data_IF_408468733131
#
_entry.id   IF_408468733131
#
_cell.length_a   1.000
_cell.length_b   1.000
_cell.length_c   1.000
_cell.angle_alpha   90.00
_cell.angle_beta   90.00
_cell.angle_gamma   90.00
#
_symmetry.space_group_name_H-M   'P 1'
#
loop_
_entity.id
_entity.type
_entity.pdbx_description
1 polymer ?
#
# COMPACT_ATOMS: atom_id res chain seq x y z
N UNK A 1 26.36 12.29 -96.63
CA UNK A 1 25.18 11.29 -97.20
C UNK A 1 24.41 10.91 -96.39
N UNK A 2 23.03 11.28 -97.45
CA UNK A 2 21.88 10.84 -96.84
C UNK A 2 21.29 10.33 -95.46
N UNK A 3 20.52 11.44 -94.94
CA UNK A 3 19.19 11.57 -95.82
C UNK A 3 18.00 10.83 -95.01
N UNK A 4 17.23 11.44 -94.26
CA UNK A 4 15.44 10.91 -94.40
C UNK A 4 14.67 11.89 -93.13
N UNK A 5 14.47 13.06 -93.57
CA UNK A 5 13.12 13.06 -92.76
C UNK A 5 11.81 12.29 -93.06
N UNK A 6 10.93 12.01 -91.78
CA UNK A 6 9.48 11.74 -91.80
C UNK A 6 8.96 12.23 -90.58
N UNK A 7 8.14 13.29 -91.08
CA UNK A 7 6.72 13.84 -90.29
C UNK A 7 5.88 13.10 -90.14
N UNK A 8 4.82 12.71 -88.84
CA UNK A 8 3.41 12.13 -88.87
C UNK A 8 3.29 12.10 -87.37
N UNK A 9 2.31 12.51 -87.00
CA UNK A 9 0.81 13.16 -86.99
C UNK A 9 0.39 13.11 -85.40
N UNK A 10 -0.26 14.11 -84.95
CA UNK A 10 -1.01 14.33 -83.75
C UNK A 10 -1.90 13.22 -83.96
N UNK A 11 -2.12 12.29 -82.82
CA UNK A 11 -3.71 12.24 -82.07
C UNK A 11 -3.56 12.46 -80.77
N UNK A 12 -4.68 13.30 -80.48
CA UNK A 12 -5.60 13.73 -79.06
C UNK A 12 -5.99 12.53 -78.98
N UNK A 13 -5.56 12.14 -77.58
CA UNK A 13 -6.62 10.82 -76.99
C UNK A 13 -6.70 11.26 -75.61
N UNK A 14 -8.25 11.40 -74.99
CA UNK A 14 -8.09 12.01 -74.04
C UNK A 14 -8.08 11.27 -72.62
N UNK A 15 -8.24 12.56 -71.79
CA UNK A 15 -7.42 12.01 -70.58
C UNK A 15 -8.31 11.80 -69.42
N UNK A 16 -8.80 10.76 -69.25
CA UNK A 16 -10.56 10.41 -68.20
C UNK A 16 -9.48 10.36 -66.94
N UNK A 17 -9.76 11.45 -66.18
CA UNK A 17 -9.23 11.71 -64.79
C UNK A 17 -9.95 10.87 -63.48
N UNK A 18 -9.78 9.57 -63.36
CA UNK A 18 -9.81 8.57 -62.20
C UNK A 18 -9.49 9.27 -61.29
N UNK A 19 -10.48 9.80 -59.97
CA UNK A 19 -10.20 10.54 -58.44
C UNK A 19 -10.02 9.28 -58.23
N UNK A 20 -8.45 8.72 -58.15
CA UNK A 20 -8.04 8.23 -56.86
C UNK A 20 -8.22 8.83 -55.23
N UNK A 21 -9.31 8.33 -54.24
CA UNK A 21 -9.53 8.89 -53.16
C UNK A 21 -8.51 7.50 -51.95
N UNK A 22 -7.65 8.84 -51.99
CA UNK A 22 -6.87 7.72 -51.14
C UNK A 22 -7.46 8.84 -49.68
N UNK A 23 -7.96 7.52 -48.84
CA UNK A 23 -8.38 6.96 -47.47
C UNK A 23 -6.85 7.72 -46.66
N UNK A 24 -6.67 8.55 -46.38
CA UNK A 24 -5.99 9.45 -45.37
C UNK A 24 -6.14 8.17 -44.10
N UNK A 25 -5.23 7.22 -43.68
CA UNK A 25 -5.90 6.45 -42.48
C UNK A 25 -5.28 7.40 -41.16
N UNK A 26 -5.81 7.79 -40.66
CA UNK A 26 -5.92 9.15 -39.72
C UNK A 26 -4.49 8.01 -38.57
N UNK A 27 -3.64 8.36 -38.64
CA UNK A 27 -2.62 7.72 -37.32
C UNK A 27 -3.67 8.50 -36.00
N UNK A 28 -3.95 7.60 -35.35
CA UNK A 28 -4.93 8.36 -33.81
C UNK A 28 -3.23 8.36 -32.84
N UNK A 29 -3.47 9.76 -32.82
CA UNK A 29 -2.28 9.78 -31.81
C UNK A 29 -2.83 9.54 -30.88
N UNK A 30 -1.74 8.41 -29.92
CA UNK A 30 -1.86 7.54 -28.87
C UNK A 30 -1.73 8.77 -27.76
N UNK A 31 -2.70 9.45 -26.91
CA UNK A 31 -3.18 10.27 -25.96
C UNK A 31 -2.65 9.87 -25.39
N UNK A 32 -0.96 10.06 -24.94
CA UNK A 32 -0.24 10.37 -23.59
C UNK A 32 -0.77 10.48 -22.69
N UNK A 33 -0.93 9.27 -21.98
CA UNK A 33 -2.01 9.17 -20.87
C UNK A 33 -1.53 10.73 -19.85
N UNK A 34 -2.55 11.21 -19.45
CA UNK A 34 -1.55 12.45 -18.42
C UNK A 34 -0.79 11.73 -17.42
N UNK A 35 -0.04 12.34 -16.76
CA UNK A 35 0.59 11.87 -15.16
C UNK A 35 -0.38 11.82 -14.02
N UNK A 36 -0.18 10.45 -13.38
CA UNK A 36 -0.83 10.10 -12.19
C UNK A 36 -0.55 11.39 -10.99
N UNK A 37 -1.59 12.50 -10.98
CA UNK A 37 -1.20 13.43 -9.85
C UNK A 37 -2.25 12.95 -8.08
N UNK A 38 -1.27 13.48 -7.64
CA UNK A 38 -1.70 13.35 -5.80
C UNK A 38 -2.69 14.52 -5.80
N UNK A 39 -3.16 15.47 -6.50
CA UNK A 39 -4.06 16.22 -6.35
C UNK A 39 -3.54 17.35 -5.50
N UNK A 40 -2.20 17.72 -4.96
CA UNK A 40 -1.59 18.81 -3.96
C UNK A 40 -1.86 18.42 -2.15
N UNK A 41 -2.23 16.44 -2.08
CA UNK A 41 -2.76 16.36 -0.84
C UNK A 41 -1.41 16.07 -0.34
N UNK A 42 -1.28 16.44 0.93
CA UNK A 42 -0.08 16.13 1.89
C UNK A 42 0.29 14.44 1.75
N UNK A 43 1.90 13.79 1.61
CA UNK A 43 2.42 12.88 1.44
C UNK A 43 3.30 12.92 2.84
N UNK A 44 2.72 11.58 3.69
CA UNK A 44 4.14 11.49 4.45
C UNK A 44 4.55 9.82 4.44
N UNK A 45 6.23 9.81 3.88
CA UNK A 45 6.94 8.73 4.13
C UNK A 45 7.91 8.40 4.96
N UNK A 46 8.51 7.67 4.90
CA UNK A 46 10.22 7.23 5.16
C UNK A 46 11.30 7.44 4.58
N UNK A 47 12.33 7.80 4.92
CA UNK A 47 13.44 7.74 4.05
C UNK A 47 14.14 7.30 5.30
N UNK A 48 15.50 6.17 4.96
CA UNK A 48 16.48 6.33 6.15
C UNK A 48 15.85 6.01 7.28
N UNK A 49 15.21 5.44 7.52
CA UNK A 49 14.35 5.25 9.20
C UNK A 49 13.72 6.78 9.57
N UNK A 50 13.60 7.90 8.95
CA UNK A 50 13.36 8.95 9.48
C UNK A 50 11.72 9.47 8.29
N UNK A 51 10.69 10.46 9.04
CA UNK A 51 10.09 10.58 8.65
C UNK A 51 9.94 11.70 7.84
N UNK A 52 9.22 12.15 6.74
CA UNK A 52 9.29 13.39 5.70
C UNK A 52 8.24 13.69 5.47
N UNK A 53 7.40 14.73 5.04
CA UNK A 53 6.43 14.93 4.84
C UNK A 53 6.54 16.30 3.41
N UNK A 54 5.77 16.00 2.02
CA UNK A 54 5.64 16.70 1.33
C UNK A 54 4.21 16.99 0.95
N UNK A 55 4.20 18.51 0.35
CA UNK A 55 2.99 18.96 0.04
C UNK A 55 3.06 19.36 -1.83
N UNK A 56 3.67 18.28 -2.65
CA UNK A 56 3.98 18.79 -4.00
C UNK A 56 5.28 19.29 -3.99
N UNK A 57 5.83 20.02 -3.66
CA UNK A 57 7.25 21.20 -4.19
C UNK A 57 8.17 21.05 -2.80
N UNK A 58 7.16 20.94 -1.77
CA UNK A 58 8.55 21.21 -0.96
C UNK A 58 8.58 19.86 0.23
N UNK A 59 9.46 19.68 1.05
CA UNK A 59 9.75 18.50 1.59
C UNK A 59 10.07 18.56 3.18
N UNK A 60 9.48 18.01 4.46
CA UNK A 60 9.91 18.47 5.77
C UNK A 60 10.43 17.58 5.97
N UNK A 61 11.34 17.54 6.93
CA UNK A 61 11.62 16.06 7.76
C UNK A 61 11.16 16.62 9.15
N UNK A 62 10.42 15.50 9.73
CA UNK A 62 9.08 15.21 10.52
C UNK A 62 10.26 14.91 11.90
N UNK A 63 10.99 13.28 11.72
CA UNK A 63 11.86 13.16 12.64
C UNK A 63 13.10 13.32 12.49
N UNK A 64 13.84 13.11 13.59
CA UNK A 64 15.60 13.30 13.90
C UNK A 64 16.09 12.25 13.81
N UNK A 65 15.51 11.01 14.20
CA UNK A 65 16.25 9.69 14.36
C UNK A 65 15.67 8.78 13.47
N UNK A 66 16.68 7.69 13.09
CA UNK A 66 16.67 6.52 12.14
C UNK A 66 15.80 5.39 12.55
N UNK A 67 14.70 5.61 13.86
CA UNK A 67 14.14 4.40 14.04
C UNK A 67 12.66 4.11 13.95
N UNK A 68 12.40 4.79 13.39
CA UNK A 68 10.72 5.24 12.92
C UNK A 68 10.07 4.59 11.33
N UNK A 69 8.91 4.52 10.91
CA UNK A 69 8.30 3.48 10.30
C UNK A 69 6.54 4.00 10.15
N UNK A 70 6.03 3.20 9.28
CA UNK A 70 4.99 3.39 9.20
C UNK A 70 3.59 4.70 9.23
N UNK A 71 4.45 5.89 9.37
CA UNK A 71 3.78 7.19 9.13
C UNK A 71 2.17 6.50 8.54
N UNK A 72 1.13 7.32 9.56
CA UNK A 72 -0.15 7.19 8.87
C UNK A 72 -1.05 8.28 9.39
N UNK A 73 -1.82 9.04 8.33
CA UNK A 73 -2.49 10.45 8.95
C UNK A 73 -3.54 10.04 9.49
N UNK A 74 -4.13 11.04 10.65
CA UNK A 74 -5.15 10.74 11.13
C UNK A 74 -6.26 10.84 10.21
N UNK A 75 -7.43 10.87 10.20
CA UNK A 75 -8.72 11.03 9.41
C UNK A 75 -9.34 12.84 9.24
N UNK A 76 -8.54 13.32 9.48
CA UNK A 76 -8.63 15.22 9.79
C UNK A 76 -7.39 15.69 9.04
N UNK A 77 -6.67 14.58 9.06
CA UNK A 77 -5.03 15.32 8.54
C UNK A 77 -4.33 15.94 9.33
N UNK A 78 -4.60 16.30 10.73
CA UNK A 78 -4.03 16.91 11.30
C UNK A 78 -3.02 16.45 12.08
N UNK A 79 -2.82 14.63 12.63
CA UNK A 79 -1.91 14.08 13.18
C UNK A 79 -1.25 12.58 12.32
N UNK A 80 -0.63 12.36 12.81
CA UNK A 80 0.35 11.44 12.44
C UNK A 80 0.70 9.65 13.61
N UNK A 81 -0.05 9.30 13.18
CA UNK A 81 0.83 8.24 14.09
C UNK A 81 1.53 7.27 13.40
N UNK A 82 2.77 6.67 13.73
CA UNK A 82 3.99 5.90 13.17
C UNK A 82 4.52 5.07 14.37
N UNK A 83 5.49 4.32 13.76
CA UNK A 83 5.80 3.07 14.62
C UNK A 83 7.39 4.15 15.16
N UNK A 84 7.99 3.97 16.70
CA UNK A 84 9.24 4.74 17.06
C UNK A 84 9.77 3.80 17.51
N UNK A 85 11.24 2.96 17.07
CA UNK A 85 11.44 1.91 17.94
C UNK A 85 10.61 0.44 18.18
N UNK A 86 9.54 0.50 17.06
CA UNK A 86 8.93 -0.65 17.08
C UNK A 86 7.85 -0.18 17.91
N UNK A 87 7.42 0.65 18.85
CA UNK A 87 6.26 0.94 19.69
C UNK A 87 5.42 1.96 18.62
N UNK A 88 3.78 1.93 19.21
CA UNK A 88 3.31 3.01 18.24
C UNK A 88 3.49 4.73 19.00
N UNK A 89 3.40 5.71 18.26
CA UNK A 89 3.27 6.85 18.72
C UNK A 89 2.65 8.03 17.58
N UNK A 90 2.30 8.62 18.10
CA UNK A 90 1.59 10.14 17.60
C UNK A 90 2.63 11.16 17.80
N UNK A 91 2.28 12.25 16.33
CA UNK A 91 2.66 13.64 16.81
C UNK A 91 1.79 14.35 15.56
N UNK A 92 1.70 15.33 16.19
CA UNK A 92 0.94 16.50 14.96
C UNK A 92 1.44 16.08 13.75
N UNK A 93 0.79 16.53 12.36
CA UNK A 93 1.05 16.66 11.18
C UNK A 93 2.45 17.68 10.20
N UNK A 94 2.45 18.53 11.34
CA UNK A 94 3.75 19.37 11.50
C UNK A 94 5.13 18.75 12.11
N UNK A 95 5.18 17.61 12.76
CA UNK A 95 6.00 17.18 13.58
C UNK A 95 6.19 17.92 15.44
N UNK A 96 5.28 18.38 15.88
CA UNK A 96 5.59 18.52 16.54
C UNK A 96 4.73 17.24 18.09
N UNK A 97 4.17 17.73 19.12
CA UNK A 97 3.76 16.64 20.13
C UNK A 97 4.07 15.48 19.70
N UNK A 98 4.88 14.99 20.35
CA UNK A 98 5.40 13.63 19.73
C UNK A 98 5.01 12.78 21.41
N UNK A 99 4.39 11.99 21.42
CA UNK A 99 4.12 11.35 22.47
C UNK A 99 3.79 9.86 22.29
N UNK A 100 4.44 8.79 22.69
CA UNK A 100 3.91 7.44 22.71
C UNK A 100 2.19 7.07 22.98
N UNK A 101 1.74 6.38 22.26
CA UNK A 101 0.84 5.97 23.29
C UNK A 101 0.47 4.24 23.73
N UNK A 102 1.31 3.21 23.04
CA UNK A 102 1.37 2.25 23.02
C UNK A 102 2.73 1.68 23.25
N UNK A 103 2.96 0.75 24.54
CA UNK A 103 4.34 0.63 24.93
C UNK A 103 5.06 -1.31 24.60
N UNK A 104 3.82 -2.13 23.98
CA UNK A 104 3.91 -2.86 22.99
C UNK A 104 4.66 -2.64 21.86
N UNK A 105 5.54 -3.99 21.43
CA UNK A 105 6.27 -3.92 20.12
C UNK A 105 4.73 -4.35 19.65
N UNK A 106 4.54 -3.30 18.02
CA UNK A 106 3.67 -3.62 16.93
C UNK A 106 4.15 -3.32 15.67
N UNK A 107 3.40 -3.79 14.89
CA UNK A 107 3.01 -3.55 13.20
C UNK A 107 2.79 -2.38 13.57
N UNK A 108 2.42 -2.12 11.81
CA UNK A 108 2.27 -0.49 11.32
C UNK A 108 0.61 -0.05 11.55
N UNK A 109 0.61 0.90 12.45
CA UNK A 109 -1.02 1.84 13.37
C UNK A 109 -1.88 2.02 12.19
N UNK A 110 -3.36 2.26 12.56
CA UNK A 110 -4.08 2.78 11.40
C UNK A 110 -5.16 3.22 12.68
N UNK A 111 -4.95 4.07 11.93
CA UNK A 111 -6.90 5.11 12.18
C UNK A 111 -8.14 4.47 12.45
N UNK A 112 -8.68 4.43 14.00
CA UNK A 112 -10.26 5.09 13.39
C UNK A 112 -10.75 5.83 12.43
N UNK A 113 -12.40 5.80 11.57
CA UNK A 113 -12.29 6.67 11.14
C UNK A 113 -12.89 7.97 11.60
N UNK A 114 -13.17 7.77 13.14
CA UNK A 114 -13.38 8.96 14.26
C UNK A 114 -12.73 9.43 14.84
N UNK A 115 -11.19 8.96 14.68
CA UNK A 115 -9.80 9.93 14.88
C UNK A 115 -9.76 9.38 16.30
N UNK A 116 -10.34 8.94 17.11
CA UNK A 116 -10.46 8.41 18.66
C UNK A 116 -9.21 7.34 18.99
N UNK A 117 -9.29 6.08 18.26
CA UNK A 117 -8.36 4.95 18.34
C UNK A 117 -7.52 4.76 17.66
N UNK A 118 -6.13 4.10 17.88
CA UNK A 118 -4.99 3.74 16.91
C UNK A 118 -5.31 2.01 16.33
N UNK A 119 -5.48 1.10 15.86
CA UNK A 119 -5.56 -0.13 15.71
C UNK A 119 -3.82 -0.40 15.53
N UNK A 120 -3.24 -1.78 15.65
CA UNK A 120 -2.20 -2.16 15.54
C UNK A 120 -1.94 -3.67 15.68
N UNK A 121 -0.95 -3.90 14.71
CA UNK A 121 -0.34 -5.48 15.37
C UNK A 121 -0.13 -5.87 16.10
N UNK A 122 0.53 -6.83 17.02
CA UNK A 122 0.63 -7.46 18.09
C UNK A 122 0.98 -8.86 18.48
N UNK A 123 1.72 -9.19 19.00
CA UNK A 123 1.78 -10.84 19.51
C UNK A 123 0.20 -11.09 20.42
N UNK A 124 -0.58 -11.69 19.80
CA UNK A 124 -2.01 -12.38 20.82
C UNK A 124 -1.52 -13.21 21.88
N UNK A 125 -2.41 -13.12 22.61
CA UNK A 125 -2.93 -14.32 23.81
C UNK A 125 -2.40 -15.37 23.27
N UNK A 126 -2.64 -16.02 22.06
CA UNK A 126 -2.51 -17.52 21.58
C UNK A 126 -0.97 -17.78 20.91
N UNK A 127 -0.13 -16.57 20.78
CA UNK A 127 1.27 -16.41 20.79
C UNK A 127 0.93 -16.29 18.74
N UNK A 128 0.02 -15.80 18.28
CA UNK A 128 0.23 -15.30 16.99
C UNK A 128 -0.01 -14.24 17.10
N UNK A 129 -0.22 -13.60 15.49
CA UNK A 129 -0.51 -12.55 15.05
C UNK A 129 -2.10 -11.47 15.84
N UNK A 130 -2.28 -10.50 16.51
CA UNK A 130 -3.36 -10.20 16.85
C UNK A 130 -3.18 -8.84 16.55
N UNK A 131 -4.37 -8.01 16.41
CA UNK A 131 -5.11 -6.83 16.50
C UNK A 131 -5.58 -6.11 17.53
N UNK A 132 -4.89 -5.33 18.28
CA UNK A 132 -4.93 -4.33 19.05
C UNK A 132 -6.00 -3.03 19.39
N UNK A 133 -6.11 -2.34 20.20
CA UNK A 133 -6.43 -1.10 19.96
C UNK A 133 -6.32 -0.09 20.97
N UNK A 134 -5.38 1.48 21.23
CA UNK A 134 -5.11 1.96 22.08
C UNK A 134 -6.05 3.71 21.46
N UNK A 135 -6.65 4.06 22.46
CA UNK A 135 -6.87 5.55 22.57
C UNK A 135 -5.21 6.66 22.60
N UNK A 136 -5.93 7.47 20.86
CA UNK A 136 -4.70 8.58 21.04
C UNK A 136 -4.09 9.12 22.12
N UNK A 137 -4.82 9.87 22.95
CA UNK A 137 -4.06 9.99 23.97
C UNK A 137 -3.25 9.76 24.57
N UNK A 138 -2.76 8.28 24.69
CA UNK A 138 -2.11 7.33 25.33
C UNK A 138 -2.77 7.00 26.85
N UNK A 139 -2.22 6.42 27.65
CA UNK A 139 -2.28 6.32 29.18
C UNK A 139 -3.43 5.45 29.63
N UNK A 140 -3.70 4.72 28.29
CA UNK A 140 -4.64 3.73 28.44
C UNK A 140 -4.62 2.06 28.18
N UNK A 141 -4.87 1.47 28.68
CA UNK A 141 -3.85 0.30 28.56
C UNK A 141 -4.86 0.00 26.97
N UNK A 142 -3.87 -0.78 26.00
CA UNK A 142 -4.41 -1.69 24.65
C UNK A 142 -5.21 -2.81 24.99
N UNK A 143 -6.34 -2.56 24.12
CA UNK A 143 -7.53 -3.22 23.97
C UNK A 143 -7.67 -4.45 22.98
N UNK A 144 -7.69 -5.75 22.60
CA UNK A 144 -7.33 -6.87 22.12
C UNK A 144 -8.52 -6.77 21.33
N UNK A 145 -8.50 -7.13 19.81
CA UNK A 145 -9.62 -7.00 19.11
C UNK A 145 -10.01 -8.42 18.63
N UNK A 146 -8.97 -8.69 17.73
CA UNK A 146 -8.57 -9.84 17.29
C UNK A 146 -7.13 -10.82 17.62
N UNK A 147 -7.72 -12.25 17.89
CA UNK A 147 -8.33 -12.94 17.74
C UNK A 147 -9.70 -12.93 18.74
N UNK A 148 -10.55 -13.21 18.64
CA UNK A 148 -11.74 -12.46 19.51
C UNK A 148 -11.59 -13.36 21.49
N UNK A 149 -11.28 -14.25 20.98
CA UNK A 149 -10.59 -15.24 22.03
C UNK A 149 -9.77 -14.16 23.14
N UNK A 150 -9.24 -13.40 22.72
CA UNK A 150 -8.46 -12.88 23.21
C UNK A 150 -8.77 -11.59 24.10
N UNK A 151 -10.15 -10.85 23.92
CA UNK A 151 -10.71 -9.93 24.59
C UNK A 151 -11.03 -9.99 26.18
N UNK A 152 -11.45 -10.73 26.80
CA UNK A 152 -11.37 -11.66 27.76
C UNK A 152 -10.04 -12.05 28.62
N UNK A 153 -9.05 -11.64 27.87
CA UNK A 153 -7.81 -12.37 28.34
C UNK A 153 -6.68 -11.40 28.58
N UNK A 154 -6.15 -11.30 30.00
CA UNK A 154 -4.84 -10.41 29.70
C UNK A 154 -3.43 -10.65 28.86
N UNK A 155 -3.13 -9.47 28.48
CA UNK A 155 -2.27 -9.42 27.03
C UNK A 155 -1.47 -10.23 27.32
N UNK A 156 -0.50 -10.84 27.20
CA UNK A 156 1.04 -11.40 27.80
C UNK A 156 1.69 -10.18 27.89
N UNK A 157 2.53 -9.97 29.14
CA UNK A 157 3.42 -8.85 28.88
C UNK A 157 4.59 -9.38 28.23
N UNK A 158 4.77 -8.92 27.77
CA UNK A 158 5.38 -9.30 26.30
C UNK A 158 7.45 -8.96 27.13
N UNK A 159 7.40 -8.85 28.00
CA UNK A 159 9.11 -8.47 28.67
C UNK A 159 10.07 -9.71 28.33
N UNK A 160 9.13 -10.80 28.18
CA UNK A 160 10.02 -12.18 28.25
C UNK A 160 10.49 -12.69 26.78
N UNK A 161 10.11 -12.39 25.89
CA UNK A 161 10.13 -12.87 24.70
C UNK A 161 11.38 -12.22 23.86
N UNK A 162 11.79 -10.68 24.12
CA UNK A 162 12.19 -10.38 23.43
C UNK A 162 13.69 -10.03 23.62
N UNK A 163 14.79 -10.49 24.52
CA UNK A 163 15.60 -10.18 24.76
C UNK A 163 16.61 -11.35 23.75
N UNK A 164 15.67 -12.28 23.71
CA UNK A 164 16.59 -13.19 23.30
C UNK A 164 16.35 -13.23 21.38
N UNK A 165 15.83 -12.45 20.92
CA UNK A 165 15.86 -12.33 19.49
C UNK A 165 15.71 -11.15 18.95
N UNK A 166 16.48 -10.35 19.68
CA UNK A 166 17.13 -8.93 18.99
C UNK A 166 18.22 -8.88 18.15
N UNK A 167 19.24 -10.47 18.24
CA UNK A 167 20.29 -10.35 17.44
C UNK A 167 20.03 -11.29 15.87
N UNK A 168 19.08 -11.42 15.31
CA UNK A 168 18.78 -12.15 14.51
C UNK A 168 18.58 -11.40 13.14
N UNK A 169 18.56 -10.11 13.53
CA UNK A 169 18.78 -9.38 11.70
C UNK A 169 18.92 -10.41 10.32
N UNK A 170 17.50 -11.32 9.83
CA UNK A 170 17.55 -12.46 9.20
C UNK A 170 16.66 -13.42 9.28
N UNK A 171 15.64 -13.18 10.14
CA UNK A 171 14.33 -14.21 10.12
C UNK A 171 13.40 -13.10 9.59
N UNK A 172 13.23 -14.05 8.70
CA UNK A 172 11.88 -13.27 7.80
C UNK A 172 10.44 -13.08 8.84
N UNK A 173 9.93 -14.11 9.69
CA UNK A 173 9.29 -13.85 10.64
C UNK A 173 9.50 -12.56 11.75
N UNK A 174 10.35 -12.13 12.24
CA UNK A 174 10.77 -11.46 13.04
C UNK A 174 10.66 -10.01 12.27
N UNK A 175 11.06 -10.16 10.63
CA UNK A 175 11.27 -8.63 9.96
C UNK A 175 9.80 -8.50 9.36
N UNK A 176 8.70 -9.61 9.22
CA UNK A 176 7.31 -9.22 8.87
C UNK A 176 7.01 -8.42 10.09
N UNK A 177 7.35 -8.67 11.70
CA UNK A 177 6.74 -8.49 12.44
C UNK A 177 6.33 -6.38 12.47
N UNK A 178 7.49 -6.20 12.56
CA UNK A 178 7.61 -4.63 11.81
C UNK A 178 7.57 -4.41 10.95
N UNK A 179 7.30 -5.13 9.47
CA UNK A 179 7.20 -4.58 8.18
C UNK A 179 5.38 -4.36 8.20
N UNK A 180 4.90 -5.55 8.78
CA UNK A 180 3.83 -5.08 9.06
C UNK A 180 2.46 -4.40 9.14
N UNK A 181 1.44 -4.39 8.73
CA UNK A 181 0.51 -3.51 9.58
C UNK A 181 -1.21 -3.87 9.35
N UNK A 182 -1.92 -3.07 10.14
CA UNK A 182 -3.39 -3.16 9.74
C UNK A 182 -3.62 -2.02 8.93
N UNK A 183 -5.31 -2.19 8.47
CA UNK A 183 -6.02 -0.84 8.30
C UNK A 183 -7.46 -1.01 8.11
N UNK A 184 -7.67 -0.08 9.38
CA UNK A 184 -9.72 0.27 9.36
C UNK A 184 -10.04 0.95 8.35
N UNK A 185 -11.54 0.02 8.30
CA UNK A 185 -12.23 0.46 6.52
C UNK A 185 -12.75 1.76 7.58
N UNK A 186 -12.78 2.64 5.86
CA UNK A 186 -13.46 3.76 6.39
C UNK A 186 -15.05 4.34 6.91
N UNK A 187 -15.65 2.95 7.52
CA UNK A 187 -16.97 2.94 8.11
C UNK A 187 -16.82 2.17 9.16
N UNK A 188 -15.26 2.20 9.35
CA UNK A 188 -15.20 1.67 11.06
C UNK A 188 -15.60 0.37 11.56
N UNK A 189 -16.06 -0.38 11.15
CA UNK A 189 -16.93 -1.58 10.87
C UNK A 189 -15.98 -2.87 10.95
N UNK A 190 -14.92 -2.80 10.33
CA UNK A 190 -13.58 -3.71 10.23
C UNK A 190 -12.51 -3.46 9.88
N UNK A 191 -11.50 -4.30 9.68
CA UNK A 191 -10.04 -4.22 10.08
C UNK A 191 -9.35 -4.68 8.92
N UNK A 192 -8.84 -4.98 8.16
CA UNK A 192 -7.92 -5.71 7.40
C UNK A 192 -6.52 -5.90 8.17
N UNK A 193 -6.05 -6.87 8.28
CA UNK A 193 -4.99 -7.30 8.83
C UNK A 193 -4.07 -8.78 8.72
N UNK A 194 -2.60 -8.87 8.98
CA UNK A 194 -2.56 -10.48 8.45
C UNK A 194 -2.34 -10.93 10.21
N UNK A 195 -3.37 -12.41 9.34
CA UNK A 195 -3.87 -13.47 10.60
C UNK A 195 -4.51 -13.59 10.59
N UNK A 196 -5.17 -14.34 11.71
CA UNK A 196 -6.93 -14.50 11.42
C UNK A 196 -7.04 -16.01 11.55
N UNK A 197 -8.01 -16.32 11.68
CA UNK A 197 -8.80 -18.08 11.54
C UNK A 197 -8.30 -18.57 10.09
N UNK A 198 -7.31 -18.83 9.51
CA UNK A 198 -6.65 -19.59 8.07
C UNK A 198 -7.13 -21.32 8.36
N UNK A 199 -7.52 -21.52 7.24
CA UNK A 199 -8.07 -23.05 7.11
C UNK A 199 -6.79 -24.22 7.89
N UNK A 200 -5.59 -23.86 8.07
CA UNK A 200 -4.47 -24.37 8.40
C UNK A 200 -3.83 -23.64 9.47
N UNK A 201 -2.77 -24.40 10.51
CA UNK A 201 -1.91 -23.49 11.81
C UNK A 201 -0.74 -23.33 11.00
N UNK A 202 -0.46 -24.01 9.67
CA UNK A 202 0.47 -23.46 8.74
C UNK A 202 0.62 -22.64 7.57
N UNK A 203 -0.45 -22.05 7.61
CA UNK A 203 -0.39 -21.21 6.76
C UNK A 203 -0.57 -19.46 7.25
N UNK A 204 -0.98 -18.72 5.83
CA UNK A 204 -0.63 -17.29 6.61
C UNK A 204 -1.68 -16.35 6.23
N UNK A 205 -3.03 -16.12 6.64
CA UNK A 205 -3.57 -15.49 5.93
C UNK A 205 -3.59 -13.37 6.54
N UNK A 206 -4.31 -13.10 4.89
CA UNK A 206 -4.90 -11.55 5.35
C UNK A 206 -6.14 -11.84 5.40
N UNK A 207 -6.44 -11.11 6.47
CA UNK A 207 -8.04 -11.25 7.01
C UNK A 207 -9.01 -9.74 6.88
N UNK A 208 -10.18 -9.88 7.14
CA UNK A 208 -11.00 -8.91 7.17
C UNK A 208 -11.37 -9.28 8.50
N UNK A 209 -11.77 -8.36 9.60
CA UNK A 209 -12.65 -8.71 11.25
C UNK A 209 -13.29 -7.94 11.12
N UNK A 210 -14.91 -8.35 11.64
CA UNK A 210 -15.43 -7.09 11.80
C UNK A 210 -15.27 -7.18 13.96
N UNK A 211 -15.67 -5.29 14.06
CA UNK A 211 -14.78 -4.95 15.11
C UNK A 211 -15.71 -4.79 15.90
N UNK A 212 -16.75 -5.60 15.98
CA UNK A 212 -17.97 -5.67 17.07
C UNK A 212 -18.40 -7.18 17.48
N UNK A 213 -18.24 -7.59 16.58
CA UNK A 213 -18.81 -9.62 16.83
C UNK A 213 -17.38 -9.80 16.61
N UNK A 214 -16.49 -9.58 16.49
CA UNK A 214 -15.00 -10.45 16.49
C UNK A 214 -14.92 -11.51 15.20
N UNK A 215 -15.91 -11.77 14.49
CA UNK A 215 -15.46 -12.34 13.03
C UNK A 215 -14.60 -12.68 12.28
N UNK A 216 -13.76 -13.26 11.80
CA UNK A 216 -12.60 -12.80 10.64
C UNK A 216 -12.64 -13.92 9.68
N UNK A 217 -12.65 -12.82 8.56
CA UNK A 217 -12.94 -14.07 7.10
C UNK A 217 -11.39 -13.62 6.62
N UNK A 218 -10.77 -14.59 6.50
CA UNK A 218 -9.56 -14.88 5.45
C UNK A 218 -10.36 -14.38 3.60
N UNK A 219 -9.30 -13.26 2.96
CA UNK A 219 -9.39 -12.55 1.78
C UNK A 219 -7.94 -13.43 1.31
N UNK A 220 -7.26 -13.93 1.58
CA UNK A 220 -6.50 -14.17 0.62
C UNK A 220 -5.58 -15.21 1.88
N UNK A 221 -4.75 -16.32 1.35
CA UNK A 221 -4.47 -17.52 2.29
C UNK A 221 -3.24 -17.76 1.37
N UNK A 222 -1.84 -18.16 1.87
CA UNK A 222 -0.78 -18.56 1.65
C UNK A 222 -0.05 -19.64 2.53
N UNK A 223 0.88 -20.34 1.87
CA UNK A 223 1.42 -21.71 2.68
C UNK A 223 0.27 -22.90 2.18
N UNK A 224 0.86 -23.38 2.69
CA UNK A 224 0.07 -25.33 3.51
C UNK A 224 -0.24 -26.29 2.53
N UNK A 225 0.66 -26.40 1.73
CA UNK A 225 1.50 -27.18 0.95
C UNK A 225 -0.36 -28.23 -0.02
N UNK A 226 -0.65 -27.23 -0.60
CA UNK A 226 -1.59 -26.89 -1.44
C UNK A 226 -1.55 -26.09 -2.93
N UNK A 227 -2.17 -26.21 -3.70
CA UNK A 227 -1.93 -24.73 -4.32
C UNK A 227 -1.94 -23.72 -4.20
N UNK A 228 -1.46 -23.22 -3.06
CA UNK A 228 -1.06 -21.79 -2.62
C UNK A 228 0.32 -21.63 -2.99
N UNK A 229 0.14 -19.73 -3.15
CA UNK A 229 1.60 -19.40 -3.49
C UNK A 229 2.57 -19.30 -1.82
N UNK A 230 3.11 -19.69 -1.85
CA UNK A 230 4.00 -19.70 -1.02
C UNK A 230 4.29 -18.08 -0.62
N UNK A 231 4.05 -17.82 0.63
CA UNK A 231 4.29 -16.36 0.98
C UNK A 231 3.82 -15.80 2.40
N UNK A 232 2.97 -14.71 1.98
CA UNK A 232 2.10 -13.91 2.64
C UNK A 232 1.62 -12.70 1.78
N UNK A 233 1.05 -11.88 2.61
CA UNK A 233 0.38 -10.79 2.40
C UNK A 233 0.12 -9.91 3.97
N UNK A 234 0.74 -8.52 3.29
CA UNK A 234 0.97 -7.41 4.78
C UNK A 234 0.53 -6.11 4.05
N UNK A 235 0.15 -5.17 4.68
CA UNK A 235 0.07 -4.05 5.01
C UNK A 235 -1.07 -4.11 3.71
N UNK A 236 -2.50 -4.34 4.35
CA UNK A 236 -3.33 -3.62 4.16
C UNK A 236 -3.84 -2.20 3.75
N UNK A 237 -4.57 -1.66 2.70
CA UNK A 237 -5.41 -0.40 2.64
C UNK A 237 -6.90 -0.35 2.23
N UNK A 238 -7.37 0.72 2.52
CA UNK A 238 -8.98 0.48 2.28
C UNK A 238 -8.98 1.47 1.32
N UNK A 239 -10.12 1.27 -0.03
CA UNK A 239 -9.97 2.62 -0.61
C UNK A 239 -11.26 3.29 0.38
N UNK A 240 -11.35 4.73 -0.01
CA UNK A 240 -12.18 5.83 1.04
C UNK A 240 -13.35 5.23 0.77
N UNK A 241 -14.02 4.86 -0.18
CA UNK A 241 -15.86 4.08 -0.26
C UNK A 241 -15.49 3.16 -0.07
N UNK A 242 -14.90 2.36 0.90
CA UNK A 242 -14.71 0.90 1.52
C UNK A 242 -14.99 -0.31 0.49
N UNK A 243 -14.94 -0.15 -1.02
CA UNK A 243 -15.57 -0.67 -1.87
C UNK A 243 -13.97 -1.75 -2.19
N UNK A 244 -12.85 -1.19 -2.22
CA UNK A 244 -11.37 -1.78 -2.41
C UNK A 244 -10.61 -2.50 -1.40
N UNK A 245 -9.91 -3.08 -1.06
CA UNK A 245 -8.61 -3.26 -0.44
C UNK A 245 -7.60 -4.18 -0.81
N UNK A 246 -6.19 -3.19 -0.43
CA UNK A 246 -5.06 -3.78 -1.26
C UNK A 246 -4.15 -4.56 -0.37
N UNK A 247 -3.36 -5.16 -0.59
CA UNK A 247 -1.53 -5.81 0.19
C UNK A 247 -1.22 -5.55 -1.04
N UNK A 248 0.47 -5.72 0.02
CA UNK A 248 1.78 -6.53 -0.61
C UNK A 248 1.78 -8.05 -0.30
N UNK A 249 1.96 -8.40 -1.93
CA UNK A 249 2.23 -9.83 -1.40
C UNK A 249 3.52 -10.18 -1.56
N UNK A 250 4.06 -10.84 -0.83
CA UNK A 250 5.61 -11.44 -0.97
C UNK A 250 5.74 -12.99 -0.57
N UNK A 251 7.33 -13.23 -1.11
CA UNK A 251 7.57 -14.34 -1.26
C UNK A 251 7.92 -14.77 0.10
N UNK A 252 8.60 -16.51 0.71
CA UNK A 252 8.83 -16.61 1.88
C UNK A 252 10.54 -16.06 2.17
N UNK A 253 10.95 -15.47 0.90
CA UNK A 253 12.22 -14.93 1.36
C UNK A 253 12.04 -13.53 1.51
N UNK A 254 11.10 -12.89 1.00
CA UNK A 254 10.55 -11.72 2.02
C UNK A 254 10.73 -10.51 0.23
N UNK A 255 10.85 -11.28 -0.81
CA UNK A 255 10.98 -10.57 -1.80
C UNK A 255 9.26 -10.06 -2.49
N UNK A 256 9.09 -8.82 -2.46
CA UNK A 256 7.69 -8.07 -2.68
C UNK A 256 7.41 -8.73 -4.53
N UNK A 257 6.56 -9.11 -4.27
CA UNK A 257 5.59 -9.38 -5.52
C UNK A 257 4.71 -8.81 -6.29
N UNK A 258 3.91 -8.21 -6.26
CA UNK A 258 3.10 -7.45 -6.21
C UNK A 258 2.44 -6.33 -5.30
N UNK A 259 1.37 -5.71 -5.72
CA UNK A 259 0.31 -5.05 -4.85
C UNK A 259 -1.11 -5.81 -5.58
N UNK A 260 -1.48 -6.40 -4.48
CA UNK A 260 -2.71 -7.09 -4.97
C UNK A 260 -3.91 -6.04 -4.49
N UNK A 261 -5.13 -5.73 -5.55
CA UNK A 261 -6.27 -5.44 -4.87
C UNK A 261 -7.64 -6.49 -5.03
N UNK A 262 -8.73 -6.39 -4.17
CA UNK A 262 -9.76 -6.75 -3.99
C UNK A 262 -11.24 -6.37 -4.00
N UNK A 263 -12.01 -6.53 -3.75
CA UNK A 263 -13.27 -5.86 -3.27
C UNK A 263 -13.57 -6.87 -1.73
N UNK A 264 -13.92 -5.97 -0.79
CA UNK A 264 -14.16 -5.58 0.29
C UNK A 264 -14.39 -7.29 0.86
N UNK A 265 -14.91 -8.07 0.05
CA UNK A 265 -15.36 -9.17 0.31
C UNK A 265 -14.17 -10.70 0.14
N UNK A 266 -12.71 -9.88 -0.36
CA UNK A 266 -12.09 -11.06 -1.09
C UNK A 266 -12.03 -11.34 -2.74
N UNK A 267 -13.30 -11.00 -2.92
CA UNK A 267 -13.46 -11.47 -4.33
C UNK A 267 -13.00 -10.55 -5.76
N UNK A 268 -12.72 -10.97 -7.00
CA UNK A 268 -12.13 -9.88 -7.44
C UNK A 268 -10.81 -9.97 -7.89
N UNK A 269 -9.76 -10.61 -6.67
CA UNK A 269 -8.83 -10.15 -6.83
C UNK A 269 -7.64 -10.24 -8.24
N UNK A 270 -6.69 -9.24 -7.83
CA UNK A 270 -6.02 -9.17 -9.39
C UNK A 270 -4.50 -8.13 -9.13
N UNK A 271 -3.59 -8.41 -9.54
CA UNK A 271 -2.55 -7.80 -9.27
C UNK A 271 -2.76 -6.40 -9.76
N UNK A 272 -2.41 -4.91 -9.50
CA UNK A 272 -2.07 -3.87 -9.66
C UNK A 272 -0.60 -3.47 -9.57
N UNK A 273 -0.02 -2.41 -10.52
CA UNK A 273 1.15 -2.04 -10.61
C UNK A 273 2.34 -2.98 -11.52
N UNK A 274 3.36 -2.72 -11.20
CA UNK A 274 4.17 -3.42 -11.73
C UNK A 274 5.41 -4.87 -10.41
N UNK A 275 6.03 -5.72 -10.38
CA UNK A 275 6.70 -6.08 -9.77
C UNK A 275 8.14 -5.58 -8.95
N UNK A 276 7.52 -5.68 -7.51
CA UNK A 276 8.11 -5.10 -6.56
C UNK A 276 7.72 -3.84 -6.55
N UNK A 277 6.83 -3.22 -6.61
CA UNK A 277 5.79 -2.89 -6.38
C UNK A 277 5.11 -3.02 -5.01
N UNK A 278 5.17 -2.44 -3.74
CA UNK A 278 4.43 -2.32 -2.75
C UNK A 278 4.31 -1.23 -1.59
N UNK A 279 2.97 -1.55 -0.91
CA UNK A 279 3.15 -1.06 0.61
C UNK A 279 1.98 0.42 -0.62
N UNK A 280 1.10 0.05 -1.09
CA UNK A 280 -0.22 0.94 -2.04
C UNK A 280 -0.84 1.40 -0.54
N UNK A 281 -1.16 2.70 -0.77
CA UNK A 281 -1.94 3.72 -0.33
C UNK A 281 -3.03 3.99 -1.66
N UNK A 282 -4.37 4.47 -0.99
CA UNK A 282 -5.30 5.00 -1.86
C UNK A 282 -5.20 6.74 -1.84
N UNK A 283 -5.20 7.32 -3.11
CA UNK A 283 -5.40 8.91 -2.90
C UNK A 283 -6.73 9.30 -3.55
N UNK A 284 -7.48 8.75 -3.86
CA UNK A 284 -8.93 8.96 -4.54
C UNK A 284 -9.00 7.97 -5.05
N UNK A 285 -10.34 7.46 -5.84
CA UNK A 285 -10.56 6.39 -6.51
C UNK A 285 -9.93 5.99 -7.69
N UNK A 286 -9.06 6.51 -8.27
CA UNK A 286 -8.43 6.44 -9.88
C UNK A 286 -6.67 6.45 -9.54
N UNK A 287 -6.71 6.99 -7.79
CA UNK A 287 -5.07 7.26 -8.15
C UNK A 287 -4.56 6.50 -6.66
N UNK A 288 -3.94 5.44 -6.85
CA UNK A 288 -2.70 4.66 -5.53
C UNK A 288 -1.04 5.69 -5.95
N UNK A 289 -0.33 5.46 -4.47
CA UNK A 289 0.44 6.15 -4.15
C UNK A 289 1.38 5.00 -3.05
N UNK A 290 2.26 4.04 -4.03
CA UNK A 290 2.87 3.07 -4.02
C UNK A 290 4.65 3.48 -3.75
N UNK A 291 5.24 2.40 -3.11
CA UNK A 291 7.09 2.13 -2.81
C UNK A 291 6.99 1.30 -4.16
N UNK A 292 7.72 2.05 -5.26
CA UNK A 292 8.32 1.79 -6.55
C UNK A 292 10.03 1.20 -6.43
N UNK A 293 10.42 0.36 -7.03
CA UNK A 293 11.76 0.10 -7.30
C UNK A 293 12.35 1.19 -8.50
N UNK A 294 13.02 1.65 -8.19
CA UNK A 294 13.56 2.65 -9.68
C UNK A 294 15.35 2.90 -9.75
N UNK A 295 16.02 2.64 -10.53
CA UNK A 295 17.83 2.49 -10.26
C UNK A 295 17.83 2.64 -9.00
N UNK A 296 17.58 0.89 -8.36
CA UNK A 296 18.26 0.33 -7.71
C UNK A 296 17.81 1.10 -6.01
N UNK A 297 17.20 2.45 -5.97
CA UNK A 297 16.41 3.34 -4.81
C UNK A 297 14.87 2.56 -4.89
N UNK A 298 14.06 2.91 -3.67
CA UNK A 298 12.83 2.85 -3.35
C UNK A 298 12.41 4.54 -3.49
N UNK A 299 11.62 4.78 -4.18
CA UNK A 299 10.38 5.90 -4.66
C UNK A 299 9.36 5.92 -4.55
N UNK A 300 8.40 6.41 -3.48
CA UNK A 300 7.29 6.99 -3.56
C UNK A 300 6.42 7.49 -5.14
N UNK A 301 5.62 6.29 -5.52
CA UNK A 301 5.43 6.77 -7.02
C UNK A 301 3.59 6.95 -7.01
N UNK A 302 3.38 8.05 -7.61
CA UNK A 302 1.54 8.02 -7.87
C UNK A 302 1.48 7.07 -9.07
N UNK A 303 0.35 6.28 -8.87
CA UNK A 303 -0.25 5.83 -10.16
C UNK A 303 -1.67 5.74 -10.62
N UNK A 304 -2.12 6.31 -12.16
CA UNK A 304 -3.03 5.95 -12.35
C UNK A 304 -3.36 4.56 -12.35
N UNK A 305 -4.78 4.54 -11.55
CA UNK A 305 -5.31 2.95 -11.48
C UNK A 305 -5.54 2.20 -12.68
N UNK A 306 -6.31 3.16 -13.67
CA UNK A 306 -6.88 2.82 -14.57
C UNK A 306 -6.27 2.90 -16.48
N UNK A 307 -4.86 3.04 -16.04
CA UNK A 307 -4.49 3.59 -17.26
C UNK A 307 -2.49 2.82 -17.05
N UNK A 308 -2.45 2.68 -15.89
CA UNK A 308 -0.65 2.60 -15.36
C UNK A 308 0.33 3.57 -15.50
N UNK A 309 -0.50 4.66 -15.57
CA UNK A 309 0.72 5.96 -16.22
C UNK A 309 1.08 6.09 -14.80
N UNK A 310 2.46 6.49 -14.32
CA UNK A 310 3.29 6.90 -13.18
C UNK A 310 4.13 7.99 -12.86
N UNK A 311 4.06 8.38 -11.37
CA UNK A 311 4.84 9.62 -11.90
C UNK A 311 5.61 9.55 -10.63
N UNK A 312 6.77 9.55 -10.54
CA UNK A 312 7.59 9.17 -9.57
C UNK A 312 7.54 10.49 -8.48
N UNK A 313 7.82 10.41 -7.47
CA UNK A 313 7.43 11.77 -6.24
C UNK A 313 9.00 11.98 -5.89
N UNK A 314 8.95 10.74 -4.62
CA UNK A 314 10.29 11.24 -3.73
C UNK A 314 10.75 10.06 -3.55
N UNK A 315 12.22 10.29 -3.19
CA UNK A 315 13.32 8.74 -2.64
C UNK A 315 12.34 8.71 -0.96
N UNK A 316 11.99 7.16 -1.17
CA UNK A 316 11.37 6.45 0.21
C UNK A 316 10.83 5.40 -0.15
N UNK A 317 10.00 4.97 0.91
CA UNK A 317 8.98 3.68 1.11
C UNK A 317 7.87 4.47 2.42
N UNK A 318 6.96 3.17 2.32
CA UNK A 318 5.71 3.34 3.34
C UNK A 318 4.74 4.94 3.19
N UNK A 319 4.52 5.06 1.97
CA UNK A 319 3.14 6.01 1.55
C UNK A 319 2.44 6.06 2.78
N UNK A 320 2.35 7.00 3.08
CA UNK A 320 0.48 7.81 3.48
C UNK A 320 0.37 9.07 2.95
N UNK A 321 -0.94 9.37 2.19
CA UNK A 321 -1.77 10.22 1.64
C UNK A 321 -2.36 10.78 2.72
N UNK A 322 -2.48 12.17 2.58
CA UNK A 322 -3.77 12.88 3.50
C UNK A 322 -5.07 13.03 3.23
N UNK A 323 -6.16 12.74 3.79
CA UNK A 323 -7.98 12.82 2.95
C UNK A 323 -8.19 13.95 2.46
#
# INVERSE_FOLDING_TARGET
MNGKSITKALTIAGLTATAGLTTLLGATAAHASAPATVNDKPIAYVRGGVIYRSNGTGEVRLTEDEVNARPRFSPDGTKLAYLHNGTVWVMGANGEDKHQVSDRIAGGPSWSPDGRWIAYSALSCTGGPGVFRVGVEGGTASEPLFPATCRDQEAPQVGFIMEGNRARAGNLVDRLRTDDAVAWSPDGTRIAFRGGECESVADNCLSIGDVATGREQAIDVYGGGGNGTDGFGVVPAWRADGQKVTWTTYTTDGTAVAVTEADSTGSNRHRIGKADDREMVYAGTRTGVLTAAYNGHSWITAVDLATGARTPLHQGSQPTVAP
#
